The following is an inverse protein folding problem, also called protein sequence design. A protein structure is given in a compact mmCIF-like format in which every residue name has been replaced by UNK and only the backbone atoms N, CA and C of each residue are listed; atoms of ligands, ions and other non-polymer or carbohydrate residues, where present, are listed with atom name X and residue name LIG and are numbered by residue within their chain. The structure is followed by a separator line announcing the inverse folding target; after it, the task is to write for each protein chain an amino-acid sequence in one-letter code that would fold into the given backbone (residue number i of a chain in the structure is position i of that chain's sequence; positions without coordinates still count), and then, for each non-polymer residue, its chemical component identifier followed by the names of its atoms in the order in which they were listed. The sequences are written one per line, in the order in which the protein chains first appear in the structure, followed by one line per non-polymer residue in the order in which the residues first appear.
data_IF_261600865318
#
_entry.id   IF_261600865318
#
_cell.length_a   1.000
_cell.length_b   1.000
_cell.length_c   1.000
_cell.angle_alpha   90.00
_cell.angle_beta   90.00
_cell.angle_gamma   90.00
#
_symmetry.space_group_name_H-M   'P 1'
#
loop_
_entity.id
_entity.type
_entity.pdbx_description
1 polymer ?
#
# COMPACT_ATOMS: atom_id res chain seq x y z
N UNK A 1 -2.67 -1.57 -2.65
CA UNK A 1 -1.82 -1.39 -2.92
C UNK A 1 -1.06 -2.67 -2.86
N UNK A 2 0.09 -3.19 -3.74
CA UNK A 2 0.50 -4.12 -4.20
C UNK A 2 1.90 -4.11 -3.69
N UNK A 3 2.69 -4.77 -2.77
CA UNK A 3 3.89 -4.34 -1.87
C UNK A 3 4.93 -5.72 -2.08
N UNK A 4 6.02 -5.88 -2.38
CA UNK A 4 6.60 -7.48 -2.45
C UNK A 4 6.95 -7.46 -1.12
N UNK A 5 7.10 -9.10 -0.65
CA UNK A 5 7.94 -9.69 0.26
C UNK A 5 9.22 -9.75 -0.12
N UNK A 6 9.82 -8.87 0.91
CA UNK A 6 11.72 -8.31 0.54
C UNK A 6 12.38 -9.38 0.84
N UNK A 7 13.57 -9.53 0.41
CA UNK A 7 14.92 -10.48 1.31
C UNK A 7 15.16 -10.01 2.38
N UNK A 8 15.53 -11.24 3.75
CA UNK A 8 15.89 -11.09 4.90
C UNK A 8 17.54 -11.07 3.72
N UNK A 9 18.63 -11.18 4.32
CA UNK A 9 19.96 -11.09 4.57
C UNK A 9 20.44 -12.58 4.12
N UNK A 10 19.65 -13.46 4.70
CA UNK A 10 19.77 -14.89 4.62
C UNK A 10 18.89 -15.70 3.07
N UNK A 11 18.60 -14.36 2.15
CA UNK A 11 18.22 -14.72 1.19
C UNK A 11 16.38 -15.48 1.37
N UNK A 12 15.78 -15.50 2.46
CA UNK A 12 14.70 -15.80 2.88
C UNK A 12 13.62 -14.73 2.64
N UNK A 13 12.46 -15.04 3.03
CA UNK A 13 11.33 -13.92 2.86
C UNK A 13 11.59 -13.09 4.39
N UNK A 14 10.99 -11.87 4.08
CA UNK A 14 10.85 -11.22 5.31
C UNK A 14 8.80 -10.58 4.84
N UNK A 15 8.20 -12.20 6.09
CA UNK A 15 7.08 -11.46 6.26
C UNK A 15 6.57 -10.27 7.08
N UNK A 16 7.42 -9.85 7.66
CA UNK A 16 6.91 -8.90 8.44
C UNK A 16 6.36 -7.56 8.21
N UNK A 17 6.85 -7.38 6.68
CA UNK A 17 6.15 -6.24 6.01
C UNK A 17 4.98 -6.41 5.94
N UNK A 18 4.21 -7.46 5.94
CA UNK A 18 2.68 -7.68 6.33
C UNK A 18 1.88 -7.16 7.51
N UNK A 19 2.74 -7.49 8.41
CA UNK A 19 2.28 -6.80 9.61
C UNK A 19 2.61 -5.45 9.52
N UNK A 20 3.72 -4.61 9.21
CA UNK A 20 4.05 -3.49 9.29
C UNK A 20 3.02 -2.23 8.30
N UNK A 21 2.72 -2.74 6.95
CA UNK A 21 1.55 -2.37 6.26
C UNK A 21 0.35 -2.32 6.60
N UNK A 22 0.06 -3.29 7.57
CA UNK A 22 -1.27 -3.70 8.11
C UNK A 22 -1.25 -2.33 8.72
N UNK A 23 -0.28 -2.28 10.14
CA UNK A 23 -0.37 -1.62 11.43
C UNK A 23 -0.08 0.59 11.14
N UNK A 24 0.67 0.27 9.69
CA UNK A 24 0.82 1.86 9.16
C UNK A 24 -0.41 1.91 8.88
N UNK A 25 -1.46 1.13 8.03
CA UNK A 25 -3.13 1.27 7.72
C UNK A 25 -3.87 2.23 9.16
N UNK A 26 -3.76 1.27 9.86
CA UNK A 26 -4.34 1.45 11.16
C UNK A 26 -3.92 2.51 12.17
N UNK A 27 -2.98 3.11 11.76
CA UNK A 27 -2.66 4.35 12.57
C UNK A 27 -2.77 5.01 12.20
N UNK A 28 -3.08 5.15 10.98
CA UNK A 28 -3.84 6.48 10.22
C UNK A 28 -5.34 6.12 10.18
N UNK A 29 -5.81 5.46 10.24
CA UNK A 29 -7.36 5.42 10.07
C UNK A 29 -7.86 5.88 11.99
N UNK A 30 -6.68 5.43 12.95
CA UNK A 30 -6.84 5.75 14.58
C UNK A 30 -6.75 7.11 13.96
N UNK A 31 -5.63 8.17 13.62
CA UNK A 31 -5.34 9.30 13.57
C UNK A 31 -6.49 10.06 13.05
N UNK A 32 -7.06 9.48 12.05
CA UNK A 32 -8.14 9.99 10.77
C UNK A 32 -9.42 9.91 12.11
N UNK A 33 -9.69 9.35 12.12
CA UNK A 33 -11.06 9.16 13.86
C UNK A 33 -10.30 10.05 14.94
N UNK A 34 -9.57 10.40 15.25
CA UNK A 34 -8.81 10.91 16.40
C UNK A 34 -9.18 12.60 16.17
N UNK A 35 -9.37 13.13 14.59
CA UNK A 35 -8.90 14.15 14.11
C UNK A 35 -11.00 14.31 14.02
N UNK A 36 -11.55 13.07 13.99
CA UNK A 36 -13.09 13.37 13.93
C UNK A 36 -13.47 12.93 11.98
N UNK A 37 -12.17 13.01 11.43
CA UNK A 37 -12.45 12.68 10.12
C UNK A 37 -13.05 11.30 9.58
N UNK A 38 -13.02 10.48 10.21
CA UNK A 38 -13.49 9.00 9.76
C UNK A 38 -12.72 8.60 8.20
N UNK A 39 -11.67 9.05 8.01
CA UNK A 39 -11.38 8.34 6.45
C UNK A 39 -11.64 7.04 5.82
N UNK A 40 -11.55 6.12 7.00
CA UNK A 40 -12.17 4.47 6.63
C UNK A 40 -13.33 4.40 7.57
N UNK A 41 -14.22 4.28 6.71
CA UNK A 41 -15.73 4.00 7.29
C UNK A 41 -16.44 2.20 6.71
N UNK A 42 -15.15 1.76 6.29
CA UNK A 42 -16.10 0.30 5.61
C UNK A 42 -14.72 -0.64 6.34
N UNK A 43 -14.06 -1.27 5.59
CA UNK A 43 -12.79 -2.00 5.95
C UNK A 43 -10.85 -1.96 5.74
N UNK A 44 -10.81 -2.64 6.18
CA UNK A 44 -9.24 -2.49 5.58
C UNK A 44 -8.92 -4.51 5.29
N UNK A 45 -8.69 -4.69 4.19
CA UNK A 45 -8.43 -5.95 3.77
C UNK A 45 -6.56 -6.01 3.47
N UNK A 46 -6.17 -7.26 3.81
CA UNK A 46 -5.08 -7.74 3.55
C UNK A 46 -5.19 -9.25 2.67
N UNK A 47 -4.06 -9.28 1.62
CA UNK A 47 -4.32 -10.45 0.98
C UNK A 47 -2.94 -11.13 0.47
N UNK A 48 -2.37 -12.28 0.90
CA UNK A 48 -0.83 -12.73 0.35
C UNK A 48 -1.15 -13.56 -0.75
N UNK A 49 -0.12 -12.92 -2.17
CA UNK A 49 -0.13 -13.53 -3.31
C UNK A 49 0.67 -14.09 -3.83
N UNK A 50 1.00 -14.68 -4.69
CA UNK A 50 2.45 -15.45 -5.15
C UNK A 50 3.05 -14.28 -5.78
N UNK A 51 4.33 -14.52 -6.26
CA UNK A 51 4.74 -13.71 -7.66
C UNK A 51 4.34 -14.04 -9.00
N UNK A 52 4.40 -13.51 -9.79
CA UNK A 52 3.66 -13.55 -10.53
C UNK A 52 4.76 -12.84 -12.21
N UNK A 53 4.67 -13.88 -13.56
CA UNK A 53 5.97 -13.98 -14.67
C UNK A 53 5.06 -13.00 -15.48
N UNK A 54 4.10 -12.65 -15.10
CA UNK A 54 3.14 -11.68 -16.24
C UNK A 54 3.80 -10.56 -16.11
N UNK A 55 3.78 -9.95 -17.17
CA UNK A 55 4.42 -8.32 -17.49
C UNK A 55 3.61 -7.21 -16.96
N UNK A 56 2.43 -7.38 -16.96
CA UNK A 56 1.20 -6.57 -16.64
C UNK A 56 0.52 -6.57 -14.90
N UNK A 57 0.51 -8.00 -14.72
CA UNK A 57 0.70 -8.22 -13.02
C UNK A 57 1.24 -6.77 -12.30
N UNK A 58 0.67 -6.75 -11.20
CA UNK A 58 0.97 -5.88 -10.08
C UNK A 58 2.37 -6.92 -9.66
N UNK A 59 2.04 -7.73 -9.44
CA UNK A 59 2.91 -8.93 -8.49
C UNK A 59 4.12 -9.46 -9.73
N UNK A 60 4.38 -8.50 -10.76
CA UNK A 60 5.05 -9.08 -11.76
C UNK A 60 6.13 -9.05 -10.61
N UNK A 61 7.59 -10.14 -11.04
CA UNK A 61 9.13 -10.49 -10.71
C UNK A 61 9.20 -10.30 -8.75
N UNK A 62 7.87 -10.12 -8.12
CA UNK A 62 7.94 -10.44 -7.22
C UNK A 62 8.58 -11.47 -6.67
N UNK A 63 9.73 -11.80 -6.00
CA UNK A 63 10.39 -13.18 -5.55
C UNK A 63 9.34 -14.12 -4.43
N UNK A 64 9.09 -13.42 -3.80
CA UNK A 64 9.17 -14.14 -2.70
C UNK A 64 7.15 -13.88 -2.35
N UNK A 65 6.55 -13.65 -3.15
CA UNK A 65 4.80 -12.85 -3.39
C UNK A 65 4.94 -11.32 -3.27
N UNK A 66 3.68 -11.23 -2.80
CA UNK A 66 3.13 -9.86 -2.38
C UNK A 66 1.99 -9.88 -1.37
N UNK A 67 2.71 -9.10 -0.98
CA UNK A 67 1.08 -8.52 -0.09
C UNK A 67 0.57 -7.11 -0.91
N UNK A 68 -0.98 -7.51 -0.41
CA UNK A 68 -2.18 -6.85 -1.03
C UNK A 68 -2.90 -6.34 -0.14
N UNK A 69 -2.65 -4.84 -0.18
CA UNK A 69 -3.51 -4.62 1.52
C UNK A 69 -4.60 -3.30 0.61
N UNK A 70 -5.99 -3.38 0.93
CA UNK A 70 -7.00 -2.17 0.29
C UNK A 70 -7.35 -2.04 1.96
N UNK A 71 -7.29 -0.18 1.64
CA UNK A 71 -8.36 0.18 2.52
C UNK A 71 -9.92 0.70 1.63
N UNK A 72 -10.89 0.53 2.53
CA UNK A 72 -12.00 0.86 1.68
C UNK A 72 -12.82 2.19 2.54
N UNK A 73 -14.02 2.67 1.52
CA UNK A 73 -14.61 3.46 2.33
C UNK A 73 -15.92 4.32 1.60
N UNK A 74 -16.91 4.57 1.76
CA UNK A 74 -18.07 4.72 1.00
C UNK A 74 -17.95 6.05 0.45
N UNK A 75 -19.46 6.48 0.10
CA UNK A 75 -19.10 7.90 -0.80
C UNK A 75 -19.75 9.02 0.22
N UNK A 76 -19.90 8.39 1.45
CA UNK A 76 -20.55 9.29 2.63
C UNK A 76 -19.23 9.91 3.07
N UNK A 77 -17.88 9.54 3.06
CA UNK A 77 -16.77 10.37 3.39
C UNK A 77 -16.42 11.55 2.28
N UNK A 78 -16.36 12.64 3.15
CA UNK A 78 -16.12 13.92 2.40
C UNK A 78 -15.00 13.65 1.25
N UNK A 79 -15.28 14.15 0.12
CA UNK A 79 -13.79 13.43 -0.98
C UNK A 79 -12.72 13.94 -0.96
N UNK A 80 -12.38 15.07 0.35
CA UNK A 80 -10.92 15.82 0.78
C UNK A 80 -10.83 15.02 1.40
N UNK A 81 -11.26 14.66 2.42
CA UNK A 81 -10.94 13.47 3.71
C UNK A 81 -10.01 11.99 3.07
N UNK A 82 -10.99 11.54 2.71
CA UNK A 82 -10.96 10.68 1.28
C UNK A 82 -9.47 10.71 0.49
N UNK A 83 -9.44 11.95 -0.28
CA UNK A 83 -8.18 11.89 -0.86
C UNK A 83 -6.67 11.93 -0.07
N UNK A 84 -7.08 13.40 1.14
CA UNK A 84 -6.00 12.95 2.08
C UNK A 84 -5.68 12.31 2.76
N UNK A 85 -6.52 11.27 2.93
CA UNK A 85 -6.29 9.75 3.51
C UNK A 85 -5.20 9.23 2.45
N UNK A 86 -5.75 9.00 1.71
CA UNK A 86 -5.21 7.78 0.38
C UNK A 86 -3.61 8.65 0.44
N UNK A 87 -3.76 10.09 0.02
CA UNK A 87 -2.07 10.45 0.36
C UNK A 87 -0.99 10.52 0.89
N UNK A 88 -1.64 10.58 2.09
CA UNK A 88 -0.35 10.21 3.50
C UNK A 88 -0.35 8.41 3.27
N UNK A 89 -1.14 7.92 2.81
CA UNK A 89 -1.11 5.99 3.31
C UNK A 89 -0.48 5.69 1.88
N UNK A 90 -0.55 6.16 0.81
CA UNK A 90 0.36 5.87 -0.74
C UNK A 90 1.76 5.98 -0.08
N UNK A 91 1.51 7.37 0.18
CA UNK A 91 3.39 7.87 0.55
C UNK A 91 3.86 7.01 1.39
N UNK A 92 3.38 6.66 2.42
CA UNK A 92 3.88 5.81 3.68
C UNK A 92 4.32 4.23 3.22
N UNK A 93 3.25 3.62 2.47
CA UNK A 93 3.44 2.35 2.04
C UNK A 93 5.00 2.30 0.93
N UNK A 94 5.02 3.40 -0.12
CA UNK A 94 6.15 4.07 -0.94
C UNK A 94 7.42 3.93 -0.57
N UNK A 95 7.43 4.36 0.82
CA UNK A 95 8.66 4.94 0.97
C UNK A 95 9.19 3.51 1.81
N UNK A 96 8.76 2.29 1.82
CA UNK A 96 8.83 0.62 2.36
C UNK A 96 10.45 0.97 1.29
N UNK A 97 11.67 0.56 2.70
CA UNK A 97 12.55 -0.45 1.77
C UNK A 97 12.72 -1.78 2.52
N UNK A 98 13.64 -2.72 1.77
CA UNK A 98 14.32 -3.62 2.20
C UNK A 98 15.28 -3.64 2.88
N UNK A 99 16.19 -4.81 3.46
CA UNK A 99 17.29 -4.45 5.15
C UNK A 99 18.42 -4.10 4.17
N UNK A 100 18.87 -3.58 2.91
CA UNK A 100 19.41 -2.60 2.41
C UNK A 100 19.41 -1.53 1.96
N UNK A 101 17.88 -1.07 2.66
CA UNK A 101 18.06 0.33 2.27
C UNK A 101 16.93 0.36 0.58
N UNK A 102 17.22 -0.72 -0.22
CA UNK A 102 16.52 -0.35 -1.40
C UNK A 102 15.09 -0.23 -1.74
N UNK A 103 14.40 0.41 -2.25
CA UNK A 103 12.92 0.81 -2.27
C UNK A 103 12.02 -0.42 -2.65
N UNK A 104 11.33 -0.95 -2.10
CA UNK A 104 10.37 -1.71 -2.54
C UNK A 104 9.69 -1.83 -3.83
N UNK A 105 9.23 -0.43 -4.26
CA UNK A 105 8.64 -0.32 -5.23
C UNK A 105 7.46 -1.06 -5.74
N UNK A 106 6.23 -0.91 -4.00
CA UNK A 106 5.18 -1.17 -3.77
C UNK A 106 4.40 -0.76 -5.38
N UNK A 107 3.19 -1.44 -5.90
CA UNK A 107 2.92 -0.97 -7.15
C UNK A 107 1.23 -0.80 -6.51
N UNK A 108 0.31 -0.27 -7.42
CA UNK A 108 -1.10 -0.10 -7.31
C UNK A 108 -1.79 -0.66 -8.82
N UNK A 109 -2.84 -1.35 -8.26
CA UNK A 109 -4.04 -2.05 -8.57
C UNK A 109 -4.24 -1.23 -9.60
N UNK A 110 -4.79 -1.85 -10.94
CA UNK A 110 -5.29 -1.14 -12.21
C UNK A 110 -6.45 -0.88 -11.91
N UNK A 111 -7.16 -1.34 -11.61
CA UNK A 111 -8.59 -1.30 -11.57
C UNK A 111 -8.80 -1.13 -10.31
N UNK A 112 -8.13 -0.03 -9.43
CA UNK A 112 -8.82 0.43 -8.05
C UNK A 112 -8.07 2.17 -8.53
N UNK A 113 -9.02 2.56 -7.09
CA UNK A 113 -8.94 4.06 -6.98
C UNK A 113 -7.22 4.93 -6.79
N UNK A 114 -6.66 5.52 -7.43
CA UNK A 114 -5.68 6.02 -6.98
C UNK A 114 -5.40 7.11 -6.25
N UNK A 115 -4.81 8.27 -5.52
CA UNK A 115 -4.83 9.56 -5.22
C UNK A 115 -3.93 10.32 -6.35
N UNK A 116 -4.64 11.11 -6.86
CA UNK A 116 -4.32 12.02 -7.92
C UNK A 116 -3.12 12.96 -7.42
N UNK A 117 -2.72 12.96 -6.54
CA UNK A 117 -1.52 13.77 -5.84
C UNK A 117 -0.11 13.02 -5.71
N UNK A 118 0.03 11.85 -6.08
CA UNK A 118 1.33 10.94 -6.05
C UNK A 118 1.94 11.04 -7.42
N UNK A 119 3.41 11.26 -7.18
CA UNK A 119 4.24 10.91 -7.79
C UNK A 119 5.14 9.26 -7.39
N UNK A 120 5.05 8.61 -8.56
CA UNK A 120 5.50 7.33 -8.15
C UNK A 120 6.57 7.68 -8.74
N UNK A 121 7.85 6.98 -8.46
CA UNK A 121 9.56 6.96 -9.39
C UNK A 121 9.12 8.30 -10.46
N UNK A 122 8.84 9.63 -9.89
CA UNK A 122 8.92 10.77 -11.50
C UNK A 122 7.66 11.02 -12.42
N UNK A 123 6.98 9.39 -11.90
CA UNK A 123 5.54 9.56 -12.82
C UNK A 123 4.58 9.63 -12.05
N UNK A 124 4.12 10.98 -12.83
CA UNK A 124 2.85 11.71 -12.36
C UNK A 124 1.52 10.69 -12.40
N UNK A 125 0.90 10.04 -11.93
CA UNK A 125 -0.16 9.49 -11.65
C UNK A 125 -1.54 10.26 -11.89
N UNK A 126 -2.04 10.86 -12.78
CA UNK A 126 -3.09 11.36 -13.29
C UNK A 126 -4.45 11.30 -12.48
#
# INVERSE_FOLDING_TARGET
MEIPVPSLPDGSPDWSILSRAWWDAVDLIEESAEEGLYACDLTLEGRVMAGSDVLMAPQYGNKHGTVSIEVLSTRIVPKKTWEDFKVKLAKKWMSYTDHDGTPLHGRVHWAKEMPSKVTFQGVRFW
#
